data_IF_326795956493
#
_entry.id   IF_326795956493
#
_cell.length_a   1.000
_cell.length_b   1.000
_cell.length_c   1.000
_cell.angle_alpha   90.00
_cell.angle_beta   90.00
_cell.angle_gamma   90.00
#
_symmetry.space_group_name_H-M   'P 1'
#
loop_
_entity.id
_entity.type
_entity.pdbx_description
1 polymer ?
#
# COMPACT_ATOMS: atom_id res chain seq x y z
N UNK A 1 14.08 45.78 -0.97
CA UNK A 1 15.21 44.69 -0.96
C UNK A 1 14.48 43.95 -1.91
N UNK A 2 14.65 42.93 -2.97
CA UNK A 2 14.25 41.68 -3.61
C UNK A 2 13.93 40.69 -2.71
N UNK A 3 12.79 39.75 -2.76
CA UNK A 3 13.00 38.46 -2.28
C UNK A 3 12.16 37.88 -3.57
N UNK A 4 13.12 37.57 -4.21
CA UNK A 4 13.17 36.06 -4.97
C UNK A 4 14.30 35.24 -3.83
N UNK A 5 13.37 34.12 -3.85
CA UNK A 5 13.10 32.59 -4.48
C UNK A 5 12.27 31.64 -3.65
N UNK A 6 11.21 31.22 -4.25
CA UNK A 6 11.13 29.36 -4.82
C UNK A 6 11.79 28.68 -3.16
N UNK A 7 10.52 28.83 -2.24
CA UNK A 7 10.65 27.04 -1.58
C UNK A 7 9.63 26.48 -2.73
N UNK A 8 10.34 25.75 -3.01
CA UNK A 8 10.22 24.49 -4.10
C UNK A 8 8.89 23.59 -3.65
N UNK A 9 7.85 22.92 -4.40
CA UNK A 9 6.99 22.17 -3.71
C UNK A 9 7.61 21.04 -3.63
N UNK A 10 7.59 20.97 -2.46
CA UNK A 10 8.17 19.68 -1.60
C UNK A 10 7.37 18.47 -2.40
N UNK A 11 8.42 18.17 -3.45
CA UNK A 11 7.44 16.39 -4.05
C UNK A 11 8.11 15.67 -3.16
N UNK A 12 6.90 15.10 -1.91
CA UNK A 12 6.83 14.21 -1.26
C UNK A 12 7.30 12.79 -2.09
N UNK A 13 8.67 12.46 -2.47
CA UNK A 13 8.86 11.01 -2.43
C UNK A 13 8.31 10.62 -2.39
N UNK A 14 7.01 9.38 -2.95
CA UNK A 14 6.09 8.76 -2.24
C UNK A 14 6.79 7.64 -1.70
N UNK A 15 7.68 7.19 -0.27
CA UNK A 15 7.95 6.17 0.00
C UNK A 15 7.56 4.75 -0.55
N UNK A 16 8.62 4.31 -1.64
CA UNK A 16 7.43 2.98 -2.15
C UNK A 16 7.64 2.16 -0.73
N UNK A 17 6.37 1.00 -0.64
CA UNK A 17 6.86 -0.18 -0.58
C UNK A 17 7.63 -0.77 -0.27
N UNK A 18 8.33 -1.49 0.92
CA UNK A 18 9.30 -2.45 0.68
C UNK A 18 8.92 -3.83 -0.42
N UNK A 19 9.65 -3.97 -0.92
CA UNK A 19 9.87 -5.09 -2.15
C UNK A 19 11.48 -6.49 -1.31
N UNK A 20 11.06 -7.25 -0.50
CA UNK A 20 9.41 -7.69 -1.07
C UNK A 20 8.45 -7.35 -0.29
N UNK A 21 7.08 -7.60 -0.38
CA UNK A 21 6.03 -7.10 0.43
C UNK A 21 6.28 -7.52 2.04
N UNK A 22 6.54 -6.87 3.18
CA UNK A 22 6.93 -6.81 4.69
C UNK A 22 5.41 -7.67 5.20
N UNK A 23 3.98 -7.80 4.30
CA UNK A 23 2.96 -8.19 4.76
C UNK A 23 3.38 -10.02 4.94
N UNK A 24 3.04 -10.28 5.89
CA UNK A 24 3.01 -11.87 5.99
C UNK A 24 1.47 -12.75 5.69
N UNK A 25 1.18 -13.86 5.45
CA UNK A 25 0.16 -14.34 5.65
C UNK A 25 -0.35 -14.21 6.92
N UNK A 26 0.28 -14.13 7.88
CA UNK A 26 -1.02 -14.05 9.31
C UNK A 26 -1.52 -12.74 9.40
N UNK A 27 -0.43 -11.67 9.20
CA UNK A 27 -0.85 -10.17 9.29
C UNK A 27 -2.07 -10.18 8.59
N UNK A 28 -2.48 -10.51 7.05
CA UNK A 28 -3.91 -10.61 6.15
C UNK A 28 -4.67 -11.36 6.60
N UNK A 29 -4.47 -12.36 7.16
CA UNK A 29 -5.32 -13.25 8.07
C UNK A 29 -6.11 -12.85 8.85
N UNK A 30 -5.58 -12.18 9.95
CA UNK A 30 -5.61 -11.40 11.10
C UNK A 30 -6.79 -9.94 10.35
N UNK A 31 -6.23 -9.24 9.67
CA UNK A 31 -6.70 -8.43 8.85
C UNK A 31 -8.14 -8.94 8.15
N UNK A 32 -8.37 -9.97 7.92
CA UNK A 32 -9.43 -10.60 7.17
C UNK A 32 -10.56 -10.74 8.06
N UNK A 33 -10.69 -11.31 9.71
CA UNK A 33 -11.48 -10.71 10.53
C UNK A 33 -11.77 -10.06 11.07
N UNK A 34 -11.10 -8.97 10.83
CA UNK A 34 -11.13 -7.09 11.44
C UNK A 34 -12.73 -6.45 10.39
N UNK A 35 -12.56 -7.05 9.27
CA UNK A 35 -13.86 -6.56 8.74
C UNK A 35 -15.08 -6.62 8.86
N UNK A 36 -15.72 -5.77 9.61
CA UNK A 36 -17.08 -5.94 9.78
C UNK A 36 -17.71 -7.00 9.77
N UNK A 37 -17.60 -7.86 9.71
CA UNK A 37 -18.70 -9.53 10.37
C UNK A 37 -19.28 -9.90 9.08
N UNK A 38 -18.85 -9.40 7.68
CA UNK A 38 -19.21 -9.91 6.37
C UNK A 38 -17.52 -11.01 5.95
N UNK A 39 -18.23 -12.00 5.28
CA UNK A 39 -17.22 -12.89 5.03
C UNK A 39 -16.25 -12.43 4.20
N UNK A 40 -14.35 -12.71 5.02
CA UNK A 40 -13.46 -12.06 4.39
C UNK A 40 -13.28 -12.19 3.05
N UNK A 41 -13.75 -11.06 1.93
CA UNK A 41 -13.42 -11.20 0.83
C UNK A 41 -12.00 -10.77 0.49
N UNK A 42 -11.47 -12.15 0.23
CA UNK A 42 -9.86 -12.39 -0.22
C UNK A 42 -9.47 -11.28 -0.58
N UNK A 43 -8.48 -10.21 0.02
CA UNK A 43 -8.18 -9.20 -0.47
C UNK A 43 -7.67 -8.95 -2.04
N UNK A 44 -7.64 -8.51 -3.18
CA UNK A 44 -6.81 -7.93 -4.11
C UNK A 44 -5.26 -7.79 -3.82
N UNK A 45 -4.90 -8.19 -4.83
CA UNK A 45 -3.48 -8.08 -4.79
C UNK A 45 -3.08 -6.27 -4.92
N UNK A 46 -3.70 -5.35 -5.30
CA UNK A 46 -4.51 -3.87 -5.01
C UNK A 46 -4.80 -3.96 -3.33
N UNK A 47 -5.63 -4.77 -2.86
CA UNK A 47 -5.77 -4.30 -1.71
C UNK A 47 -4.36 -4.74 -0.15
N UNK A 48 -3.47 -5.98 -0.91
CA UNK A 48 -2.70 -5.96 -0.26
C UNK A 48 -1.40 -5.23 -0.38
N UNK A 49 -1.30 -4.62 -1.46
CA UNK A 49 -0.70 -3.71 -1.51
C UNK A 49 -0.70 -2.14 -0.64
N UNK A 50 -1.89 -2.08 -0.96
CA UNK A 50 -2.60 -0.88 -0.08
C UNK A 50 -1.96 -0.99 1.43
N UNK A 51 -2.15 -1.65 1.72
CA UNK A 51 -1.92 -2.25 3.30
C UNK A 51 -0.18 -2.19 3.37
N UNK A 52 0.31 -2.79 2.90
CA UNK A 52 1.98 -2.32 2.92
C UNK A 52 2.01 -1.35 2.64
N UNK A 53 1.62 -0.51 1.60
CA UNK A 53 2.06 1.22 1.37
C UNK A 53 1.76 2.05 2.82
N UNK A 54 0.31 1.47 3.14
CA UNK A 54 -0.18 2.46 4.49
C UNK A 54 1.45 2.10 5.55
N UNK A 55 1.24 0.97 6.00
CA UNK A 55 2.10 0.20 6.99
C UNK A 55 3.51 0.98 6.81
N UNK A 56 3.95 1.16 5.69
CA UNK A 56 5.33 1.79 5.58
C UNK A 56 5.02 3.87 5.55
N UNK A 57 4.04 3.88 5.03
CA UNK A 57 3.80 5.59 5.22
C UNK A 57 3.31 5.97 6.88
N UNK A 58 3.07 4.55 7.46
CA UNK A 58 3.20 4.78 9.00
C UNK A 58 4.62 4.35 9.61
N UNK A 59 5.32 3.57 9.36
CA UNK A 59 6.66 3.35 9.65
C UNK A 59 7.80 4.53 9.48
N UNK A 60 7.42 5.20 8.26
CA UNK A 60 8.45 6.63 7.85
C UNK A 60 7.26 7.75 8.76
N UNK A 61 6.32 7.83 9.52
CA UNK A 61 5.43 9.18 10.48
C UNK A 61 4.85 10.07 8.60
N UNK A 62 4.40 9.46 7.85
CA UNK A 62 4.19 10.08 6.50
C UNK A 62 3.11 9.67 5.93
N UNK A 63 2.08 9.25 6.77
CA UNK A 63 0.90 8.89 6.49
C UNK A 63 -0.39 9.93 6.39
N UNK A 64 -0.52 10.29 5.20
CA UNK A 64 -1.48 11.72 4.60
C UNK A 64 -2.77 10.98 5.12
N UNK A 65 -4.22 12.30 4.87
CA UNK A 65 -5.26 11.68 4.97
C UNK A 65 -5.90 10.96 3.97
N UNK A 66 -6.65 10.20 4.45
CA UNK A 66 -7.71 8.63 3.73
C UNK A 66 -7.74 9.16 2.61
N UNK A 67 -8.24 10.31 2.23
CA UNK A 67 -8.33 10.63 0.24
C UNK A 67 -7.35 10.73 -0.19
N UNK A 68 -6.13 11.39 0.14
CA UNK A 68 -5.17 12.16 -0.49
C UNK A 68 -4.30 10.01 -0.33
N UNK A 69 -4.14 9.42 0.55
CA UNK A 69 -3.62 8.42 0.77
C UNK A 69 -4.27 7.11 0.00
N UNK A 70 -5.55 6.93 -0.67
CA UNK A 70 -6.01 6.49 -1.55
C UNK A 70 -6.00 6.75 -3.10
N UNK A 71 -5.45 7.87 -3.51
CA UNK A 71 -5.44 8.18 -4.57
C UNK A 71 -3.60 7.86 -4.91
N UNK A 72 -2.93 8.56 -3.72
CA UNK A 72 -1.13 7.98 -3.54
C UNK A 72 -1.39 6.52 -3.93
N UNK A 73 -2.05 5.59 -3.24
CA UNK A 73 -2.08 4.55 -3.03
C UNK A 73 -2.18 3.81 -4.62
N UNK A 74 -3.26 4.27 -5.49
CA UNK A 74 -3.19 4.03 -6.91
C UNK A 74 -2.26 4.33 -7.68
N UNK A 75 -1.86 5.65 -7.69
CA UNK A 75 -0.85 5.86 -8.64
C UNK A 75 0.44 5.33 -7.85
N UNK A 76 0.39 4.87 -7.23
CA UNK A 76 2.04 4.13 -6.91
C UNK A 76 1.67 2.54 -7.18
N UNK A 77 0.87 2.12 -7.10
CA UNK A 77 0.52 0.90 -7.89
C UNK A 77 0.54 0.44 -9.46
N UNK A 78 0.19 1.77 -9.66
CA UNK A 78 0.22 1.71 -11.04
C UNK A 78 1.43 2.11 -11.66
N UNK A 79 2.22 2.87 -11.04
CA UNK A 79 3.45 2.62 -11.21
C UNK A 79 4.83 1.80 -10.67
N UNK A 80 4.36 0.52 -10.01
CA UNK A 80 4.83 -0.25 -10.23
C UNK A 80 5.55 -1.19 -10.94
N UNK A 81 6.23 -1.82 -11.42
CA UNK A 81 7.01 -2.67 -12.47
C UNK A 81 6.10 -4.45 -12.21
N UNK A 82 6.30 -5.04 -13.23
CA UNK A 82 5.67 -6.05 -13.62
C UNK A 82 5.80 -7.24 -12.61
N UNK A 83 6.92 -7.33 -12.43
CA UNK A 83 7.24 -8.69 -11.01
C UNK A 83 6.44 -8.13 -9.68
N UNK A 84 7.04 -7.01 -9.44
CA UNK A 84 6.56 -6.44 -8.14
C UNK A 84 4.72 -6.91 -7.76
N UNK A 85 4.45 -6.60 -9.26
CA UNK A 85 2.80 -6.41 -9.58
C UNK A 85 2.17 -8.53 -8.79
N UNK A 86 3.07 -8.65 -9.95
CA UNK A 86 2.87 -10.36 -9.84
C UNK A 86 3.34 -10.59 -8.53
N UNK A 87 4.14 -10.72 -7.83
CA UNK A 87 4.01 -10.76 -6.75
C UNK A 87 2.91 -10.62 -5.51
N UNK A 88 2.23 -9.41 -5.65
CA UNK A 88 0.94 -9.21 -4.82
C UNK A 88 -0.21 -9.91 -5.68
N UNK A 89 -0.24 -10.25 -6.76
CA UNK A 89 -0.89 -11.26 -7.40
C UNK A 89 -0.85 -12.59 -6.47
N UNK A 90 -0.10 -13.17 -6.66
CA UNK A 90 0.42 -14.98 -5.77
C UNK A 90 0.27 -14.75 -5.10
N UNK A 91 0.28 -13.66 -3.85
CA UNK A 91 -0.09 -13.73 -2.65
C UNK A 91 -1.36 -13.36 -2.62
N UNK A 92 -2.18 -12.60 -3.05
CA UNK A 92 -3.81 -12.69 -3.37
C UNK A 92 -3.84 -14.08 -4.00
N UNK A 93 -3.86 -15.00 -4.86
CA UNK A 93 -3.99 -16.15 -5.27
C UNK A 93 -3.89 -17.17 -3.86
N UNK A 94 -2.04 -16.89 -3.20
CA UNK A 94 -1.76 -18.12 -2.37
C UNK A 94 -3.31 -17.91 -1.08
N UNK A 95 -3.17 -17.00 -0.66
CA UNK A 95 -4.50 -16.55 -0.07
C UNK A 95 -5.63 -17.12 0.16
N UNK A 96 -6.16 -17.38 -1.74
CA UNK A 96 -7.09 -17.71 -1.81
C UNK A 96 -6.98 -19.40 -2.28
N UNK A 97 -5.89 -20.09 -2.13
CA UNK A 97 -5.80 -21.79 -2.13
C UNK A 97 -5.57 -22.30 -0.99
N UNK A 98 -5.18 -21.32 0.06
CA UNK A 98 -5.32 -21.48 1.66
C UNK A 98 -6.98 -22.24 2.31
N UNK A 99 -7.73 -22.39 1.64
CA UNK A 99 -9.44 -22.30 2.35
C UNK A 99 -9.40 -23.56 1.70
#
# INVERSE_FOLDING_TARGET
MNITDITQSQIIVPSQPLFPPPITQDQLETYSTHINGKLPRIPTAFVIYKIAYRQRLIADNNLPPANVFSHMAILSYNREPRHVKAAYVNLSILLRSGR
#
